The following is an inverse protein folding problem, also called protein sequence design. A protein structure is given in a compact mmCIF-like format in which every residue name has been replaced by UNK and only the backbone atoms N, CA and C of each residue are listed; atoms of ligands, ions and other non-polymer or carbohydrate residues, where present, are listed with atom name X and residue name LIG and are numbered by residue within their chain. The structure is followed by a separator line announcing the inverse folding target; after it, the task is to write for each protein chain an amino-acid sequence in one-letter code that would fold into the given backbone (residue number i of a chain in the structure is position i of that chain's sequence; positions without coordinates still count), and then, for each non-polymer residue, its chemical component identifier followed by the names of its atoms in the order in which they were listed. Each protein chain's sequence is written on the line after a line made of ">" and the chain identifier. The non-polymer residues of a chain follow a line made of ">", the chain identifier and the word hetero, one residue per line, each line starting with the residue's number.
data_IF_914464084117
#
_entry.id   IF_914464084117
#
_cell.length_a   1.000
_cell.length_b   1.000
_cell.length_c   1.000
_cell.angle_alpha   90.00
_cell.angle_beta   90.00
_cell.angle_gamma   90.00
#
_symmetry.space_group_name_H-M   'P 1'
#
loop_
_entity.id
_entity.type
_entity.pdbx_description
1 polymer ?
#
# COMPACT_ATOMS: atom_id res chain seq x y z
N UNK A 1 -28.30 9.83 -28.58
CA UNK A 1 -28.56 10.35 -27.27
C UNK A 1 -27.24 11.43 -26.66
N UNK A 2 -27.08 12.27 -25.54
CA UNK A 2 -26.60 12.95 -25.42
C UNK A 2 -25.20 12.66 -24.61
N UNK A 3 -23.73 12.84 -25.28
CA UNK A 3 -22.76 12.73 -25.12
C UNK A 3 -22.34 13.40 -23.87
N UNK A 4 -22.96 13.77 -22.94
CA UNK A 4 -23.15 14.05 -21.34
C UNK A 4 -23.24 12.93 -20.82
N UNK A 5 -24.26 12.68 -21.44
CA UNK A 5 -25.32 11.61 -20.56
C UNK A 5 -24.22 9.69 -20.52
N UNK A 6 -23.50 9.68 -21.35
CA UNK A 6 -22.80 8.67 -21.73
C UNK A 6 -20.99 8.84 -21.08
N UNK A 7 -20.51 10.47 -20.79
CA UNK A 7 -19.66 10.36 -20.38
C UNK A 7 -19.98 10.57 -18.49
N UNK A 8 -20.84 10.62 -18.19
CA UNK A 8 -21.53 10.43 -17.05
C UNK A 8 -21.70 9.09 -16.15
N UNK A 9 -22.29 8.20 -17.70
CA UNK A 9 -22.25 7.20 -17.13
C UNK A 9 -21.07 5.78 -17.40
N UNK A 10 -20.29 6.68 -17.66
CA UNK A 10 -18.69 5.83 -17.82
C UNK A 10 -18.20 6.31 -16.88
N UNK A 11 -18.37 7.43 -16.18
CA UNK A 11 -17.85 7.67 -14.75
C UNK A 11 -17.76 7.12 -13.83
N UNK A 12 -19.56 7.18 -13.63
CA UNK A 12 -20.14 6.45 -12.83
C UNK A 12 -19.59 4.98 -12.28
N UNK A 13 -19.59 4.50 -13.60
CA UNK A 13 -19.03 3.40 -13.69
C UNK A 13 -17.28 2.76 -13.33
N UNK A 14 -16.57 3.79 -13.82
CA UNK A 14 -15.11 3.83 -13.05
C UNK A 14 -14.99 4.27 -12.18
N UNK A 15 -15.75 4.66 -11.33
CA UNK A 15 -15.81 5.01 -9.80
C UNK A 15 -16.08 3.75 -8.92
N UNK A 16 -17.46 3.17 -9.27
CA UNK A 16 -18.41 1.91 -8.40
C UNK A 16 -17.08 0.86 -8.89
N UNK A 17 -16.13 0.73 -10.08
CA UNK A 17 -15.18 0.01 -10.03
C UNK A 17 -14.20 -0.13 -9.13
N UNK A 18 -13.93 1.32 -8.81
CA UNK A 18 -12.88 1.44 -7.89
C UNK A 18 -12.71 1.31 -6.49
N UNK A 19 -13.83 1.43 -6.48
CA UNK A 19 -14.55 1.28 -4.46
C UNK A 19 -14.62 -0.24 -4.50
N UNK A 20 -15.35 -0.65 -5.58
CA UNK A 20 -15.51 -2.36 -5.14
C UNK A 20 -13.79 -2.91 -5.05
N UNK A 21 -12.90 -2.47 -5.89
CA UNK A 21 -11.68 -3.03 -5.96
C UNK A 21 -11.02 -2.85 -4.73
N UNK A 22 -10.95 -1.48 -4.08
CA UNK A 22 -10.68 -1.11 -2.61
C UNK A 22 -10.96 -2.02 -1.79
N UNK A 23 -12.68 -2.47 -1.41
CA UNK A 23 -13.24 -3.10 -1.00
C UNK A 23 -12.07 -4.52 -0.24
N UNK A 24 -12.19 -4.96 -2.15
CA UNK A 24 -11.47 -6.19 -2.29
C UNK A 24 -10.82 -6.31 -1.59
N UNK A 25 -9.55 -5.56 -2.04
CA UNK A 25 -8.04 -5.31 -1.41
C UNK A 25 -7.78 -5.04 -0.04
N UNK A 26 -9.03 -4.43 0.28
CA UNK A 26 -8.85 -4.06 2.24
C UNK A 26 -9.01 -5.53 2.53
N UNK A 27 -9.73 -6.38 2.45
CA UNK A 27 -9.83 -7.69 2.86
C UNK A 27 -8.95 -8.43 2.96
N UNK A 28 -8.11 -8.84 1.31
CA UNK A 28 -7.17 -9.66 1.52
C UNK A 28 -5.78 -8.67 1.96
N UNK A 29 -5.65 -7.54 1.87
CA UNK A 29 -4.43 -6.99 2.90
C UNK A 29 -4.78 -7.31 4.64
N UNK A 30 -5.81 -7.17 5.01
CA UNK A 30 -5.84 -7.47 6.28
C UNK A 30 -5.68 -8.61 6.90
N UNK A 31 -6.18 -9.95 5.97
CA UNK A 31 -5.82 -11.80 5.60
C UNK A 31 -4.42 -11.78 5.64
N UNK A 32 -4.09 -11.23 4.82
CA UNK A 32 -2.42 -11.38 4.60
C UNK A 32 -1.66 -10.61 6.11
N UNK A 33 -2.11 -9.17 5.97
CA UNK A 33 -1.27 -8.97 7.91
C UNK A 33 -1.19 -9.87 8.62
N UNK A 34 -2.65 -10.68 8.66
CA UNK A 34 -2.50 -12.02 9.95
C UNK A 34 -1.16 -12.54 9.35
N UNK A 35 -1.69 -13.43 8.31
CA UNK A 35 -1.14 -14.64 7.71
C UNK A 35 0.18 -14.52 8.09
N UNK A 36 0.82 -12.97 7.42
CA UNK A 36 2.11 -12.84 7.23
C UNK A 36 2.81 -12.60 8.58
N UNK A 37 2.22 -12.60 9.89
CA UNK A 37 2.85 -12.23 11.21
C UNK A 37 2.88 -11.02 11.38
N UNK A 38 2.56 -9.75 10.64
CA UNK A 38 3.11 -8.55 10.52
C UNK A 38 1.99 -7.95 12.27
N UNK A 39 0.91 -8.64 12.23
CA UNK A 39 0.67 -7.71 13.72
C UNK A 39 1.23 -8.27 14.99
N UNK A 40 2.33 -8.92 14.96
CA UNK A 40 2.94 -9.21 16.30
C UNK A 40 3.66 -7.73 16.36
N UNK A 41 3.87 -6.63 15.18
CA UNK A 41 4.76 -5.99 15.20
C UNK A 41 3.90 -4.61 15.39
N UNK A 42 2.77 -4.79 14.54
CA UNK A 42 1.76 -3.46 14.05
C UNK A 42 0.16 -4.23 14.76
N UNK A 43 0.03 -3.90 16.29
CA UNK A 43 -0.95 -4.54 16.60
C UNK A 43 -2.39 -4.17 15.79
N UNK A 44 -2.97 -3.22 15.66
CA UNK A 44 -4.09 -2.77 14.50
C UNK A 44 -3.83 -2.53 13.16
N UNK A 45 -4.50 -3.24 12.13
CA UNK A 45 -3.90 -3.13 10.48
C UNK A 45 -4.32 -1.52 10.57
N UNK A 46 -5.31 -0.70 10.96
CA UNK A 46 -5.08 0.50 10.29
C UNK A 46 -3.77 1.12 10.65
N UNK A 47 -3.00 0.72 11.78
CA UNK A 47 -1.74 1.84 11.35
C UNK A 47 -0.77 1.18 10.74
N UNK A 48 -0.94 0.07 9.75
CA UNK A 48 -0.21 0.20 8.52
C UNK A 48 0.17 1.34 7.92
N UNK A 49 -1.04 2.14 7.79
CA UNK A 49 -1.55 3.18 6.74
C UNK A 49 -0.83 4.36 7.38
N UNK A 50 -0.52 4.78 8.64
CA UNK A 50 0.58 5.96 9.34
C UNK A 50 1.76 5.76 8.97
N UNK A 51 2.49 4.23 8.13
CA UNK A 51 3.38 4.27 7.96
C UNK A 51 3.78 5.23 6.29
N UNK A 52 5.13 5.99 6.19
CA UNK A 52 5.29 6.87 4.91
C UNK A 52 5.62 5.78 3.52
N UNK A 53 6.24 5.40 3.69
CA UNK A 53 6.39 3.38 3.29
C UNK A 53 6.15 2.05 3.26
N UNK A 54 5.70 1.10 2.86
CA UNK A 54 6.06 0.09 2.87
C UNK A 54 6.99 -0.51 1.97
N UNK A 55 8.25 -1.02 2.27
CA UNK A 55 9.06 -1.40 1.18
C UNK A 55 9.51 -2.92 1.18
N UNK A 56 9.88 -4.10 0.30
CA UNK A 56 10.93 -5.36 0.36
C UNK A 56 11.78 -5.25 -0.15
N UNK A 57 12.64 -6.02 0.40
CA UNK A 57 13.84 -6.40 0.32
C UNK A 57 14.03 -7.71 -0.03
N UNK A 58 15.03 -8.06 -0.46
CA UNK A 58 15.47 -9.55 -1.28
C UNK A 58 14.43 -10.27 -2.30
N UNK A 59 13.05 -9.44 -2.95
CA UNK A 59 12.38 -9.84 -4.13
C UNK A 59 11.76 -8.44 -4.53
N UNK A 60 11.93 -9.00 -5.79
CA UNK A 60 12.21 -7.64 -6.65
C UNK A 60 10.71 -7.02 -6.86
N UNK A 61 10.14 -6.09 -6.85
CA UNK A 61 8.52 -5.34 -6.97
C UNK A 61 8.85 -4.31 -8.30
N UNK A 62 9.54 -4.26 -9.11
CA UNK A 62 9.94 -3.36 -10.42
C UNK A 62 9.15 -4.29 -11.48
N UNK A 63 8.29 -3.38 -12.36
CA UNK A 63 7.52 -4.11 -13.60
C UNK A 63 8.36 -5.17 -14.49
N UNK A 64 9.62 -5.12 -14.83
CA UNK A 64 10.88 -5.78 -15.91
C UNK A 64 11.10 -7.26 -14.95
N UNK A 65 10.98 -7.56 -13.85
CA UNK A 65 11.56 -8.74 -12.93
C UNK A 65 10.22 -9.20 -11.61
N UNK A 66 8.95 -8.69 -11.76
CA UNK A 66 8.18 -8.97 -10.75
C UNK A 66 8.57 -10.02 -10.21
N UNK A 67 8.91 -10.29 -8.53
CA UNK A 67 9.01 -11.65 -8.17
C UNK A 67 10.62 -12.42 -8.08
N UNK A 68 11.17 -11.59 -8.46
CA UNK A 68 13.05 -12.09 -8.72
C UNK A 68 13.31 -12.39 -7.70
N UNK A 69 13.77 -12.97 -7.30
CA UNK A 69 14.86 -13.02 -6.41
C UNK A 69 16.22 -12.76 -6.32
N UNK A 70 16.22 -11.92 -5.16
CA UNK A 70 18.30 -11.13 -5.02
C UNK A 70 18.79 -12.07 -4.52
N UNK A 71 20.16 -12.70 -5.33
CA UNK A 71 20.78 -14.09 -4.49
C UNK A 71 21.02 -13.53 -3.54
N UNK A 72 21.53 -14.06 -2.14
CA UNK A 72 22.06 -13.90 -1.07
C UNK A 72 21.45 -12.53 -0.21
N UNK A 73 20.13 -12.59 -0.44
CA UNK A 73 19.07 -11.06 0.44
C UNK A 73 18.27 -12.10 1.19
N UNK A 74 17.97 -11.28 2.16
CA UNK A 74 17.17 -11.36 3.00
C UNK A 74 15.39 -11.36 2.65
N UNK A 75 14.35 -11.66 2.63
CA UNK A 75 13.23 -11.73 2.34
C UNK A 75 12.49 -11.02 3.54
N UNK A 76 11.95 -9.44 3.28
CA UNK A 76 11.90 -8.94 4.63
C UNK A 76 10.90 -7.55 4.40
N UNK A 77 9.93 -7.13 4.78
CA UNK A 77 9.58 -6.44 4.79
C UNK A 77 9.18 -5.23 5.51
N UNK A 78 9.32 -3.81 5.45
CA UNK A 78 10.12 -3.00 5.95
C UNK A 78 9.47 -1.44 6.19
N UNK A 79 9.01 -1.24 6.93
CA UNK A 79 8.51 0.08 6.82
C UNK A 79 9.06 1.13 7.17
N UNK A 80 8.46 3.00 6.38
CA UNK A 80 9.43 3.89 7.22
C UNK A 80 8.51 5.06 7.64
N UNK A 81 8.96 5.32 8.84
CA UNK A 81 8.31 5.95 9.63
C UNK A 81 8.86 7.56 9.30
N UNK A 82 8.02 8.59 9.38
CA UNK A 82 8.37 9.83 9.49
C UNK A 82 8.38 10.47 10.75
N UNK A 83 9.27 10.91 11.62
CA UNK A 83 9.32 11.60 12.28
C UNK A 83 10.30 13.58 12.59
N UNK A 84 8.96 14.50 12.52
CA UNK A 84 9.45 15.55 12.22
C UNK A 84 10.37 16.37 12.93
N UNK A 85 10.84 15.47 14.39
CA UNK A 85 11.44 16.43 15.45
C UNK A 85 12.54 15.78 15.87
N UNK A 86 12.84 14.11 15.11
CA UNK A 86 13.97 13.37 15.15
C UNK A 86 14.86 14.18 14.30
N UNK A 87 16.37 13.82 14.63
CA UNK A 87 17.80 14.30 14.21
C UNK A 87 17.32 13.51 12.69
N UNK A 88 17.54 12.13 12.75
CA UNK A 88 17.00 11.36 11.24
C UNK A 88 15.63 11.45 11.48
N UNK A 89 14.53 11.79 10.30
CA UNK A 89 13.36 12.14 10.34
C UNK A 89 12.61 10.34 9.41
N UNK A 90 13.18 9.76 8.63
CA UNK A 90 12.96 8.83 8.64
C UNK A 90 14.05 7.35 9.14
N UNK A 91 13.06 6.61 9.56
CA UNK A 91 13.76 5.51 10.12
C UNK A 91 12.68 4.25 9.67
N UNK A 92 13.41 3.09 9.67
CA UNK A 92 12.92 2.20 8.90
C UNK A 92 13.21 0.83 10.26
N UNK A 93 11.87 0.39 9.92
CA UNK A 93 10.74 -0.96 10.76
C UNK A 93 10.87 -2.06 10.10
N UNK A 94 11.64 -2.47 10.59
CA UNK A 94 11.35 -4.66 9.85
C UNK A 94 9.80 -4.65 10.63
N UNK A 95 9.21 -5.15 10.06
CA UNK A 95 7.81 -5.22 9.97
C UNK A 95 7.60 -6.96 9.92
N UNK A 96 8.22 -7.29 9.04
CA UNK A 96 8.68 -9.25 9.25
C UNK A 96 9.69 -9.90 8.54
N UNK A 97 10.23 -10.81 8.75
CA UNK A 97 11.45 -11.62 8.09
C UNK A 97 11.29 -12.36 7.58
N UNK A 98 11.75 -13.25 7.09
CA UNK A 98 11.30 -14.46 5.99
C UNK A 98 12.36 -15.72 6.02
N UNK A 99 13.52 -15.04 6.33
CA UNK A 99 15.29 -16.09 6.28
C UNK A 99 15.09 -15.75 4.74
N UNK A 100 16.25 -16.06 4.06
CA UNK A 100 16.74 -15.88 2.78
C UNK A 100 16.24 -15.99 1.42
N UNK A 101 16.10 -15.16 0.66
CA UNK A 101 15.25 -14.86 0.03
C UNK A 101 14.91 -16.28 -1.37
N UNK A 102 16.15 -16.58 -1.52
CA UNK A 102 15.93 -18.20 -2.21
C UNK A 102 15.23 -19.21 -1.79
N UNK A 103 15.24 -19.45 -0.24
CA UNK A 103 14.77 -20.60 0.06
C UNK A 103 13.03 -20.00 1.15
N UNK A 104 12.37 -19.54 0.10
CA UNK A 104 11.05 -18.93 0.18
C UNK A 104 9.69 -19.77 -0.92
N UNK A 105 9.33 -20.57 -0.18
CA UNK A 105 8.09 -21.53 -1.06
C UNK A 105 7.62 -20.51 -1.88
N UNK A 106 7.21 -20.15 -2.68
CA UNK A 106 6.29 -20.01 -4.24
C UNK A 106 5.01 -19.00 -3.46
N UNK A 107 4.38 -19.85 -2.84
CA UNK A 107 3.23 -18.70 -2.01
C UNK A 107 3.41 -18.23 -1.23
N UNK A 108 4.26 -18.51 -0.23
CA UNK A 108 4.55 -17.11 0.56
C UNK A 108 5.73 -16.12 -0.15
N UNK A 109 6.40 -16.28 -0.91
CA UNK A 109 6.70 -15.10 -2.08
C UNK A 109 5.34 -14.53 -2.38
N UNK A 110 4.62 -15.20 -2.91
CA UNK A 110 3.36 -14.20 -3.46
C UNK A 110 2.62 -13.32 -2.49
N UNK A 111 2.42 -14.12 -1.65
CA UNK A 111 1.52 -13.53 -0.43
C UNK A 111 2.16 -12.27 0.36
N UNK A 112 3.31 -12.20 0.41
CA UNK A 112 4.40 -11.02 0.42
C UNK A 112 4.73 -9.73 -0.67
N UNK A 113 5.05 -10.17 -1.78
CA UNK A 113 4.36 -9.43 -2.95
C UNK A 113 3.20 -8.57 -2.92
N UNK A 114 1.89 -9.80 -2.89
CA UNK A 114 0.87 -9.60 -2.76
C UNK A 114 0.44 -8.13 -2.00
N UNK A 115 0.90 -8.51 -0.25
CA UNK A 115 0.73 -7.30 0.49
C UNK A 115 1.06 -6.04 0.45
N UNK A 116 2.95 -6.21 0.26
CA UNK A 116 3.18 -4.91 -0.05
C UNK A 116 2.09 -3.98 -1.41
N UNK A 117 2.05 -4.57 -2.38
CA UNK A 117 1.15 -4.16 -3.42
C UNK A 117 0.13 -3.54 -3.23
N UNK A 118 -0.93 -4.33 -2.23
CA UNK A 118 -2.26 -4.16 -1.85
C UNK A 118 -2.41 -3.11 -0.62
N UNK A 119 -1.18 -2.94 0.40
CA UNK A 119 -0.55 -1.76 1.01
C UNK A 119 -0.17 -0.30 0.02
N UNK A 120 0.63 -0.49 -0.87
CA UNK A 120 0.57 0.92 -1.49
C UNK A 120 -0.44 1.05 -3.02
N UNK A 121 -1.44 0.26 -3.19
CA UNK A 121 -2.63 0.86 -3.62
C UNK A 121 -3.29 1.07 -2.49
N UNK A 122 -3.92 0.75 -1.51
CA UNK A 122 -4.48 1.87 -0.72
C UNK A 122 -4.02 3.00 -0.01
N UNK A 123 -2.61 3.21 0.36
CA UNK A 123 -1.53 4.15 0.31
C UNK A 123 -2.08 5.10 -0.55
N UNK A 124 -1.94 4.87 -1.90
CA UNK A 124 -1.86 5.61 -2.95
C UNK A 124 -3.79 6.61 -3.09
N UNK A 125 -4.45 5.73 -2.65
CA UNK A 125 -6.20 6.33 -2.88
C UNK A 125 -6.10 7.39 -1.79
N UNK A 126 -6.04 6.92 -0.22
CA UNK A 126 -5.65 7.53 0.73
C UNK A 126 -4.60 9.24 0.74
N UNK A 127 -3.79 9.09 -0.03
CA UNK A 127 -3.22 9.95 -0.59
C UNK A 127 -3.99 10.98 -1.21
N UNK A 128 -4.16 10.49 -2.22
CA UNK A 128 -5.22 10.81 -3.47
C UNK A 128 -6.18 11.83 -2.82
N UNK A 129 -7.11 10.91 -1.79
CA UNK A 129 -8.06 11.85 -1.28
C UNK A 129 -7.77 12.76 0.11
N UNK A 130 -6.68 12.23 0.57
CA UNK A 130 -6.29 13.91 1.30
C UNK A 130 -5.53 14.99 0.47
N UNK A 131 -5.47 14.90 -0.63
CA UNK A 131 -5.20 16.41 -1.39
C UNK A 131 -6.84 16.92 -2.05
N UNK A 132 -7.55 15.54 -2.34
CA UNK A 132 -8.89 16.52 -2.68
C UNK A 132 -9.18 17.36 -1.55
N UNK A 133 -8.93 16.76 0.11
CA UNK A 133 -9.50 17.36 1.10
C UNK A 133 -8.85 18.43 1.12
N UNK A 134 -7.50 18.78 1.08
CA UNK A 134 -7.18 20.22 1.16
C UNK A 134 -7.58 20.90 -0.12
N UNK A 135 -7.47 20.81 -1.22
CA UNK A 135 -8.01 21.16 -2.40
C UNK A 135 -9.43 21.97 -2.12
N UNK A 136 -10.40 21.46 -1.77
CA UNK A 136 -11.59 21.45 -1.17
C UNK A 136 -11.61 22.63 -0.08
N UNK A 137 -10.90 22.53 1.23
CA UNK A 137 -10.97 23.32 1.88
C UNK A 137 -9.97 25.09 1.20
N UNK A 138 -9.27 24.60 0.59
CA UNK A 138 -9.07 26.15 -0.35
C UNK A 138 -9.64 27.00 -0.81
N UNK A 139 -10.39 26.10 -1.77
CA UNK A 139 -11.49 27.24 -1.98
C UNK A 139 -12.87 27.37 -1.64
N UNK A 140 -13.12 26.29 -0.30
CA UNK A 140 -14.03 27.33 0.51
C UNK A 140 -13.75 28.41 1.51
N UNK A 141 -12.26 28.36 1.75
CA UNK A 141 -11.74 30.12 2.46
C UNK A 141 -11.51 31.05 1.80
N UNK A 142 -11.24 30.80 -0.45
CA UNK A 142 -11.56 31.88 -0.99
C UNK A 142 -13.26 32.36 -1.37
N UNK A 143 -13.94 31.80 -0.46
CA UNK A 143 -15.59 31.95 -1.05
C UNK A 143 -16.04 33.68 -0.07
N UNK A 144 -15.14 33.91 0.95
CA UNK A 144 -15.55 35.07 1.62
C UNK A 144 -14.63 36.45 0.95
#
# INVERSE_FOLDING_TARGET
>A
MSSALDRLKNLTAQISSYELERKSNLKTLEELYRKLGIHAKVEQFEMLFDFKAINLSGISLSEDDLGAIKEGKYAQIIAIIYDKDAKVKNKNISLAYYGRAEKLVPEQKNEIISFVLGWRFEKSFRTLEHYHNLISHLKSQTTH
#
